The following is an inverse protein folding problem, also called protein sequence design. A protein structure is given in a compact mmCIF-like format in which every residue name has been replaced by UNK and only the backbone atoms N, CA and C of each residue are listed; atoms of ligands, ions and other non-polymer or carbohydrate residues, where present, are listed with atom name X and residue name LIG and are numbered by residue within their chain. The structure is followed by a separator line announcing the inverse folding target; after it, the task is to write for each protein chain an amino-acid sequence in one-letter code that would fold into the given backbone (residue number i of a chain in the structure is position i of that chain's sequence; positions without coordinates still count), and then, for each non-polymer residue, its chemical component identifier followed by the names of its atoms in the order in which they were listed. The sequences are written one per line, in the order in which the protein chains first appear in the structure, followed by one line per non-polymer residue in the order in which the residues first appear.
data_IF_056319657432
#
_entry.id   IF_056319657432
#
_cell.length_a   1.000
_cell.length_b   1.000
_cell.length_c   1.000
_cell.angle_alpha   90.00
_cell.angle_beta   90.00
_cell.angle_gamma   90.00
#
_symmetry.space_group_name_H-M   'P 1'
#
loop_
_entity.id
_entity.type
_entity.pdbx_description
1 polymer ?
#
# COMPACT_ATOMS: atom_id res chain seq x y z
N UNK A 1 7.04 -61.35 38.44
CA UNK A 1 5.16 -60.96 39.04
C UNK A 1 4.70 -60.28 38.02
N UNK A 2 3.32 -61.21 37.08
CA UNK A 2 3.12 -60.13 36.27
C UNK A 2 1.68 -60.46 36.63
N UNK A 3 0.68 -59.59 37.00
CA UNK A 3 -0.37 -59.46 36.50
C UNK A 3 -0.97 -58.81 37.26
N UNK A 4 -1.61 -57.73 37.07
CA UNK A 4 -3.59 -57.37 37.17
C UNK A 4 -3.59 -56.67 35.99
N UNK A 5 -4.83 -57.41 35.63
CA UNK A 5 -5.33 -56.99 34.73
C UNK A 5 -6.78 -55.80 35.73
N UNK A 6 -6.83 -54.98 34.49
CA UNK A 6 -7.95 -54.00 35.12
C UNK A 6 -8.72 -53.89 33.44
N UNK A 7 -10.24 -54.10 33.73
CA UNK A 7 -10.92 -54.09 33.19
C UNK A 7 -12.10 -53.22 32.56
N UNK A 8 -12.45 -53.13 31.42
CA UNK A 8 -13.26 -51.81 30.52
C UNK A 8 -13.77 -50.72 31.31
N UNK A 9 -13.47 -49.59 30.22
CA UNK A 9 -15.11 -48.65 29.70
C UNK A 9 -14.59 -48.39 28.46
N UNK A 10 -15.50 -48.78 27.70
CA UNK A 10 -15.91 -48.11 26.38
C UNK A 10 -15.98 -46.28 26.37
N UNK A 11 -15.35 -45.83 25.84
CA UNK A 11 -15.55 -44.51 25.00
C UNK A 11 -15.30 -44.57 24.09
N UNK A 12 -15.84 -44.69 22.64
CA UNK A 12 -15.97 -44.54 21.14
C UNK A 12 -15.74 -43.12 21.23
N UNK A 13 -14.45 -42.35 20.80
CA UNK A 13 -15.03 -40.95 20.81
C UNK A 13 -14.59 -40.76 19.33
N UNK A 14 -15.58 -41.22 18.35
CA UNK A 14 -15.62 -40.81 16.85
C UNK A 14 -16.49 -39.78 17.08
N UNK A 15 -15.15 -38.70 16.75
CA UNK A 15 -15.37 -37.50 15.92
C UNK A 15 -14.29 -36.93 15.24
N UNK A 16 -13.88 -38.01 14.28
CA UNK A 16 -13.40 -37.12 12.92
C UNK A 16 -14.72 -36.41 12.11
N UNK A 17 -14.22 -34.91 12.49
CA UNK A 17 -14.77 -34.14 11.67
C UNK A 17 -13.90 -32.21 12.06
N UNK A 18 -12.73 -32.24 11.92
CA UNK A 18 -11.95 -30.87 12.52
C UNK A 18 -10.53 -31.56 11.72
N UNK A 19 -10.82 -30.88 10.29
CA UNK A 19 -10.09 -31.56 9.26
C UNK A 19 -10.41 -29.87 8.25
N UNK A 20 -11.73 -30.36 8.18
CA UNK A 20 -12.24 -29.04 6.78
C UNK A 20 -12.64 -27.98 7.45
N UNK A 21 -12.61 -27.17 8.76
CA UNK A 21 -13.21 -25.93 9.01
C UNK A 21 -11.71 -25.45 9.42
N UNK A 22 -10.31 -26.31 9.17
CA UNK A 22 -9.15 -25.55 9.85
C UNK A 22 -8.43 -25.15 8.06
N UNK A 23 -8.99 -25.92 6.96
CA UNK A 23 -8.11 -25.44 6.35
C UNK A 23 -8.80 -23.90 5.39
N UNK A 24 -9.99 -23.93 5.62
CA UNK A 24 -10.46 -23.12 4.86
C UNK A 24 -9.93 -21.59 5.72
N UNK A 25 -9.93 -21.72 7.23
CA UNK A 25 -9.00 -19.99 7.73
C UNK A 25 -7.74 -19.98 7.40
N UNK A 26 -7.38 -20.94 6.94
CA UNK A 26 -5.63 -21.13 6.72
C UNK A 26 -5.45 -20.15 5.04
N UNK A 27 -6.37 -20.99 4.40
CA UNK A 27 -6.63 -19.70 3.14
C UNK A 27 -7.09 -18.41 3.33
N UNK A 28 -8.23 -18.24 3.69
CA UNK A 28 -8.24 -17.04 4.10
C UNK A 28 -7.64 -16.12 4.65
N UNK A 29 -7.00 -16.18 5.55
CA UNK A 29 -5.82 -15.31 6.00
C UNK A 29 -4.92 -15.56 5.05
N UNK A 30 -4.19 -16.37 4.69
CA UNK A 30 -3.37 -16.28 3.50
C UNK A 30 -3.73 -15.31 2.33
N UNK A 31 -4.68 -15.51 2.13
CA UNK A 31 -5.22 -14.29 0.95
C UNK A 31 -5.89 -12.83 1.58
N UNK A 32 -5.98 -13.01 3.00
CA UNK A 32 -5.85 -11.23 3.49
C UNK A 32 -4.74 -11.03 3.76
N UNK A 33 -3.48 -11.73 3.68
CA UNK A 33 -1.89 -11.47 3.97
C UNK A 33 -1.45 -10.98 2.30
N UNK A 34 -2.24 -11.59 1.51
CA UNK A 34 -1.23 -11.86 0.10
C UNK A 34 -2.21 -9.86 -0.45
N UNK A 35 -3.12 -9.97 -0.46
CA UNK A 35 -3.53 -8.82 -0.83
C UNK A 35 -3.31 -7.49 -0.06
N UNK A 36 -3.29 -7.82 1.52
CA UNK A 36 -3.23 -6.54 2.62
C UNK A 36 -1.08 -5.82 2.43
N UNK A 37 -0.67 -7.08 1.74
CA UNK A 37 1.18 -7.10 1.17
C UNK A 37 1.04 -6.29 0.10
N UNK A 38 0.17 -6.41 -1.53
CA UNK A 38 0.27 -6.02 -2.35
C UNK A 38 0.04 -4.43 -1.93
N UNK A 39 -0.93 -3.79 -0.89
CA UNK A 39 -1.32 -2.86 -0.65
C UNK A 39 0.00 -1.76 0.21
N UNK A 40 0.22 -2.53 0.39
CA UNK A 40 1.61 -2.34 1.52
C UNK A 40 3.33 -1.86 0.41
N UNK A 41 3.05 -2.71 -0.82
CA UNK A 41 4.34 -2.53 -1.48
C UNK A 41 4.14 -1.52 -3.11
N UNK A 42 3.07 -0.40 -2.48
CA UNK A 42 3.37 0.95 -3.06
C UNK A 42 3.87 2.23 -1.99
N UNK A 43 5.16 1.86 -1.75
CA UNK A 43 5.93 3.03 -0.80
C UNK A 43 5.99 3.73 -1.81
N UNK A 44 5.17 5.00 -1.40
CA UNK A 44 5.18 6.27 -1.83
C UNK A 44 5.74 7.55 -0.93
N UNK A 45 6.19 8.46 -1.48
CA UNK A 45 6.44 9.57 -0.60
C UNK A 45 4.92 10.56 -0.81
N UNK A 46 4.41 11.18 0.12
CA UNK A 46 3.32 12.78 0.12
C UNK A 46 4.60 13.40 0.90
N UNK A 47 4.46 15.01 0.31
CA UNK A 47 4.87 15.98 0.89
C UNK A 47 4.13 16.89 0.82
N UNK A 48 3.73 17.69 1.86
CA UNK A 48 2.91 18.64 1.74
C UNK A 48 3.21 19.94 1.92
N UNK A 49 3.51 21.12 1.10
CA UNK A 49 4.22 22.74 0.91
C UNK A 49 3.26 23.49 1.50
N UNK A 50 3.62 24.02 2.64
CA UNK A 50 2.49 25.02 2.70
C UNK A 50 2.88 25.90 1.44
N UNK A 51 1.60 26.55 1.17
CA UNK A 51 1.99 28.11 -0.23
C UNK A 51 1.03 29.24 0.54
N UNK A 52 1.35 30.32 -0.15
CA UNK A 52 0.05 31.64 0.77
C UNK A 52 -0.70 31.21 -0.65
N UNK A 53 -1.79 31.02 -0.20
CA UNK A 53 -2.72 30.75 -0.89
C UNK A 53 -3.16 32.58 -1.17
N UNK A 54 -2.91 32.76 -2.76
CA UNK A 54 -3.58 34.40 -2.58
C UNK A 54 -4.86 34.17 -2.99
N UNK A 55 -5.41 34.69 -1.38
CA UNK A 55 -6.59 34.77 -1.33
C UNK A 55 -7.76 35.01 -2.09
N UNK A 56 -7.93 36.08 -2.96
CA UNK A 56 -8.03 36.48 -4.03
C UNK A 56 -8.90 35.52 -5.31
N UNK A 57 -7.86 34.55 -5.52
CA UNK A 57 -7.86 33.65 -7.09
C UNK A 57 -7.94 32.32 -6.76
N UNK A 58 -7.60 31.56 -5.67
CA UNK A 58 -7.87 30.09 -5.57
C UNK A 58 -6.88 29.41 -6.38
N UNK A 59 -5.21 30.28 -6.14
CA UNK A 59 -4.50 29.48 -6.97
C UNK A 59 -2.87 29.08 -5.98
N UNK A 60 -2.60 27.81 -6.14
CA UNK A 60 -1.01 27.82 -5.17
C UNK A 60 0.25 27.72 -6.36
N UNK A 61 0.92 28.54 -5.81
CA UNK A 61 2.03 28.99 -6.37
C UNK A 61 3.11 28.43 -6.11
N UNK A 62 4.30 27.63 -6.74
CA UNK A 62 5.55 26.94 -6.12
C UNK A 62 6.80 26.94 -7.08
N UNK A 63 7.70 26.81 -7.08
CA UNK A 63 8.60 27.20 -8.01
C UNK A 63 9.06 25.71 -8.81
N UNK A 64 8.71 24.68 -7.91
CA UNK A 64 8.66 23.48 -8.55
C UNK A 64 7.48 23.10 -9.58
N UNK A 65 6.18 23.76 -8.97
CA UNK A 65 5.32 22.97 -9.63
C UNK A 65 4.42 23.96 -10.47
N UNK A 66 5.24 25.55 -10.32
CA UNK A 66 4.03 26.61 -11.52
C UNK A 66 2.64 26.86 -10.37
N UNK A 67 1.78 27.09 -10.86
CA UNK A 67 0.34 28.01 -11.05
C UNK A 67 -0.31 26.73 -11.11
N UNK A 68 -0.72 26.47 -9.91
CA UNK A 68 -2.37 25.55 -9.87
C UNK A 68 -3.72 26.24 -9.00
N UNK A 69 -4.84 25.99 -9.81
CA UNK A 69 -5.68 25.83 -9.25
C UNK A 69 -6.34 24.98 -8.08
N UNK A 70 -7.29 25.42 -7.03
CA UNK A 70 -7.55 24.73 -5.53
C UNK A 70 -8.10 23.55 -6.52
N UNK A 71 -8.30 22.04 -6.17
CA UNK A 71 -8.72 21.41 -6.69
C UNK A 71 -7.89 20.41 -8.06
N UNK A 72 -7.18 21.26 -8.57
CA UNK A 72 -6.26 20.93 -10.08
C UNK A 72 -5.21 19.95 -9.56
N UNK A 73 -4.92 18.60 -10.35
CA UNK A 73 -3.80 17.93 -9.99
C UNK A 73 -3.34 18.23 -11.52
N UNK A 74 -1.80 17.96 -11.75
CA UNK A 74 -0.93 17.85 -12.63
C UNK A 74 -0.05 17.27 -12.54
N UNK A 75 0.60 16.54 -13.46
CA UNK A 75 1.61 15.77 -13.59
C UNK A 75 2.75 16.63 -13.73
N UNK A 76 4.18 16.21 -12.96
CA UNK A 76 5.52 16.51 -12.82
C UNK A 76 6.57 16.39 -14.21
N UNK A 77 6.06 14.86 -14.65
CA UNK A 77 6.51 14.54 -15.85
C UNK A 77 7.22 15.33 -16.79
N UNK A 78 8.38 15.10 -17.67
CA UNK A 78 9.62 14.78 -17.60
C UNK A 78 10.74 14.69 -16.55
N UNK A 79 9.77 15.76 -15.91
CA UNK A 79 11.16 16.22 -14.88
C UNK A 79 11.25 15.70 -13.66
N UNK A 80 10.13 15.08 -13.14
CA UNK A 80 10.25 14.24 -12.04
C UNK A 80 8.99 13.07 -12.00
N UNK A 81 9.16 12.19 -11.36
CA UNK A 81 8.34 10.93 -11.39
C UNK A 81 7.26 11.36 -9.89
N UNK A 82 5.76 12.19 -10.17
CA UNK A 82 5.35 12.75 -9.17
C UNK A 82 4.45 13.21 -9.86
N UNK A 83 2.92 13.70 -8.80
CA UNK A 83 1.99 14.40 -9.37
C UNK A 83 2.03 15.33 -8.14
N UNK A 84 1.59 16.35 -8.45
CA UNK A 84 1.54 17.87 -7.96
C UNK A 84 -0.15 18.01 -7.49
N UNK A 85 -1.10 18.08 -6.12
CA UNK A 85 -1.97 18.75 -6.78
C UNK A 85 -2.22 19.79 -5.75
N UNK A 86 -3.22 21.04 -5.93
CA UNK A 86 -3.35 22.38 -5.17
C UNK A 86 -4.73 21.86 -4.08
N UNK A 87 -4.35 22.38 -2.67
CA UNK A 87 -5.24 22.50 -1.79
C UNK A 87 -5.50 23.71 -1.55
N UNK A 88 -6.78 23.95 -0.61
CA UNK A 88 -6.51 25.14 -0.01
C UNK A 88 -5.59 25.43 1.33
N UNK A 89 -4.68 26.20 1.11
CA UNK A 89 -3.51 26.22 1.93
C UNK A 89 -2.14 25.88 1.50
N UNK A 90 -1.90 24.59 0.62
CA UNK A 90 -1.16 23.99 0.18
C UNK A 90 -0.74 22.85 -0.83
N UNK A 91 0.25 22.78 -1.33
CA UNK A 91 0.54 21.96 -2.72
C UNK A 91 0.77 20.70 -1.51
N UNK A 92 -0.02 19.59 -2.12
CA UNK A 92 0.65 17.66 -1.97
C UNK A 92 1.25 17.21 -3.26
N UNK A 93 2.27 17.03 -2.84
CA UNK A 93 2.92 16.26 -3.79
C UNK A 93 3.03 14.76 -3.56
N UNK A 94 3.30 14.00 -4.51
CA UNK A 94 2.92 12.50 -4.28
C UNK A 94 3.78 11.77 -5.29
N UNK A 95 4.93 10.93 -5.17
CA UNK A 95 5.94 10.27 -5.79
C UNK A 95 6.16 9.15 -5.29
N UNK A 96 7.00 8.45 -6.19
CA UNK A 96 7.51 6.59 -5.85
C UNK A 96 8.53 6.70 -4.52
N UNK A 97 8.15 6.08 -3.61
CA UNK A 97 8.75 5.80 -2.65
C UNK A 97 10.21 5.12 -2.97
N UNK A 98 10.99 4.39 -1.40
CA UNK A 98 12.19 4.28 -2.03
C UNK A 98 12.08 3.05 -2.18
N UNK A 99 11.93 1.74 -2.75
CA UNK A 99 12.07 0.36 -3.01
C UNK A 99 13.70 0.10 -3.10
N UNK A 100 14.26 -0.93 -1.94
CA UNK A 100 15.16 -1.59 -2.20
C UNK A 100 15.37 -2.48 -3.34
N UNK A 101 15.85 -2.33 -4.20
CA UNK A 101 15.78 -2.92 -5.47
C UNK A 101 16.99 -2.57 -6.27
N UNK A 102 18.22 -3.13 -6.71
CA UNK A 102 19.49 -2.94 -6.99
C UNK A 102 19.23 -2.54 -8.36
N UNK A 103 19.61 -1.27 -8.47
CA UNK A 103 19.76 0.00 -9.71
C UNK A 103 19.01 -0.18 -10.58
N UNK A 104 17.48 -0.20 -9.88
CA UNK A 104 15.81 0.36 -10.35
C UNK A 104 15.78 1.83 -10.33
N UNK A 105 15.57 2.12 -11.31
CA UNK A 105 15.84 3.83 -11.36
C UNK A 105 14.37 4.36 -11.72
N UNK A 106 13.64 5.40 -11.68
CA UNK A 106 12.54 5.90 -12.51
C UNK A 106 12.58 6.10 -13.79
N UNK A 107 11.39 5.85 -14.47
CA UNK A 107 11.45 5.78 -16.49
C UNK A 107 10.42 7.20 -16.33
N UNK A 108 11.00 8.08 -15.98
CA UNK A 108 10.97 9.62 -16.60
C UNK A 108 10.28 9.50 -18.18
N UNK A 109 10.18 8.69 -18.93
CA UNK A 109 9.16 8.07 -20.13
C UNK A 109 7.80 7.92 -19.80
N UNK A 110 8.05 7.89 -18.82
CA UNK A 110 5.94 8.12 -18.13
C UNK A 110 5.75 8.99 -16.99
N UNK A 111 4.35 8.93 -16.87
CA UNK A 111 3.93 9.66 -16.26
C UNK A 111 3.83 8.92 -14.62
N UNK A 112 3.18 9.79 -13.94
CA UNK A 112 3.45 8.62 -12.55
C UNK A 112 2.13 7.89 -12.13
N UNK A 113 1.57 7.20 -12.31
CA UNK A 113 2.66 5.79 -10.82
C UNK A 113 3.61 5.31 -12.02
N UNK A 114 2.81 5.05 -13.46
CA UNK A 114 3.63 4.07 -14.46
C UNK A 114 5.49 4.26 -14.24
N UNK A 115 6.26 5.43 -13.84
CA UNK A 115 7.71 5.84 -14.06
C UNK A 115 8.01 5.41 -12.90
N UNK A 116 7.21 4.69 -11.67
CA UNK A 116 7.58 4.11 -10.77
C UNK A 116 8.56 2.64 -10.98
N UNK A 117 9.97 2.34 -10.11
CA UNK A 117 10.12 1.10 -10.09
C UNK A 117 9.66 0.40 -9.83
N UNK A 118 9.53 -0.78 -10.33
CA UNK A 118 8.67 -1.93 -9.86
C UNK A 118 9.25 -3.43 -9.49
N UNK A 119 8.93 -3.62 -8.48
CA UNK A 119 10.04 -5.02 -7.71
C UNK A 119 8.62 -5.55 -7.16
#
# INVERSE_FOLDING_TARGET
GRLLQYKDSSITVSHDSRSTHQTNEMELSQILLLTFGMFLTVQGWVVRIPTPVSNYQGVCSHNLVGHLRIGQTVSLHPRLCATAACNSGFITLTGCGKVACDNQQEDLNKPYPYCCPVC
#
